data_IF_432933722230
#
_entry.id   IF_432933722230
#
_cell.length_a   1.000
_cell.length_b   1.000
_cell.length_c   1.000
_cell.angle_alpha   90.00
_cell.angle_beta   90.00
_cell.angle_gamma   90.00
#
_symmetry.space_group_name_H-M   'P 1'
#
loop_
_entity.id
_entity.type
_entity.pdbx_description
1 polymer ?
#
# COMPACT_ATOMS: atom_id res chain seq x y z
N UNK A 1 16.35 1.43 6.58
CA UNK A 1 14.80 1.89 7.29
C UNK A 1 13.72 1.50 6.58
N UNK A 2 13.02 0.81 7.10
CA UNK A 2 11.95 0.03 6.08
C UNK A 2 11.10 1.12 5.31
N UNK A 3 11.13 0.61 3.97
CA UNK A 3 10.27 1.34 2.54
C UNK A 3 9.56 0.31 2.47
N UNK A 4 7.92 1.04 2.29
CA UNK A 4 6.57 -0.60 1.64
C UNK A 4 6.86 0.21 0.33
N UNK A 5 6.82 -0.90 -0.51
CA UNK A 5 6.69 -0.83 -2.12
C UNK A 5 5.39 -0.84 -2.47
N UNK A 6 4.77 -0.68 -2.94
CA UNK A 6 3.04 -0.81 -3.42
C UNK A 6 3.41 -0.03 -5.25
N UNK A 7 3.05 -1.16 -6.05
CA UNK A 7 3.16 -1.04 -7.89
C UNK A 7 4.26 0.25 -8.00
N UNK A 8 5.11 0.19 -7.82
CA UNK A 8 6.34 0.97 -7.96
C UNK A 8 6.03 2.19 -7.28
N UNK A 9 4.99 2.56 -6.41
CA UNK A 9 5.83 3.66 -5.29
C UNK A 9 6.28 3.62 -4.02
N UNK A 10 7.36 4.20 -3.22
CA UNK A 10 7.72 4.19 -1.92
C UNK A 10 7.45 5.12 -1.21
N UNK A 11 6.84 4.27 0.27
CA UNK A 11 6.75 5.48 1.51
C UNK A 11 7.63 4.79 2.12
N UNK A 12 8.51 5.73 2.73
CA UNK A 12 9.58 5.74 3.75
C UNK A 12 9.09 5.84 5.21
N UNK A 13 9.86 5.08 6.21
CA UNK A 13 9.15 5.16 7.32
C UNK A 13 7.78 4.46 7.79
N UNK A 14 7.40 3.82 6.87
CA UNK A 14 6.16 3.35 7.15
C UNK A 14 6.44 2.81 8.44
N UNK A 15 5.02 3.15 9.11
CA UNK A 15 4.58 1.66 10.31
C UNK A 15 3.97 0.77 9.67
N UNK A 16 3.98 -0.47 9.39
CA UNK A 16 3.35 -1.64 9.27
C UNK A 16 3.02 -2.41 10.68
N UNK A 17 2.06 -2.59 10.82
CA UNK A 17 1.41 -3.52 11.86
C UNK A 17 1.69 -4.75 11.76
N UNK A 18 2.87 -5.78 12.08
CA UNK A 18 2.31 -7.15 11.67
C UNK A 18 1.34 -7.92 12.73
N UNK A 19 0.31 -7.82 11.68
CA UNK A 19 -1.08 -8.89 11.81
C UNK A 19 -1.54 -10.22 11.21
N UNK A 20 -1.56 -11.09 12.70
CA UNK A 20 -2.32 -12.66 11.91
C UNK A 20 -3.56 -12.52 11.26
N UNK A 21 -3.93 -12.94 10.15
CA UNK A 21 -4.58 -13.08 9.54
C UNK A 21 -5.69 -14.29 9.64
N UNK A 22 -4.67 -15.36 9.75
CA UNK A 22 -5.33 -16.46 9.91
C UNK A 22 -6.65 -16.95 10.36
N UNK A 23 -7.61 -16.02 11.11
CA UNK A 23 -9.24 -15.94 11.79
C UNK A 23 -9.58 -15.39 11.18
N UNK A 24 -9.05 -14.34 10.09
CA UNK A 24 -9.79 -13.44 9.07
C UNK A 24 -10.50 -14.40 7.80
N UNK A 25 -9.06 -14.77 7.42
CA UNK A 25 -9.10 -15.69 6.29
C UNK A 25 -10.18 -16.97 6.02
N UNK A 26 -10.09 -17.28 7.27
CA UNK A 26 -11.02 -18.72 7.60
C UNK A 26 -12.12 -18.65 7.54
N UNK A 27 -12.41 -17.43 7.76
CA UNK A 27 -14.08 -17.24 7.64
C UNK A 27 -14.53 -16.16 6.56
N UNK A 28 -14.31 -15.61 5.86
CA UNK A 28 -14.06 -15.00 4.46
C UNK A 28 -14.67 -15.18 3.20
N UNK A 29 -13.91 -16.67 2.87
CA UNK A 29 -13.76 -17.26 1.95
C UNK A 29 -12.47 -16.74 0.72
N UNK A 30 -11.74 -15.85 1.11
CA UNK A 30 -10.63 -15.11 0.36
C UNK A 30 -9.66 -14.97 1.24
N UNK A 31 -8.15 -15.01 0.83
CA UNK A 31 -7.37 -14.78 1.35
C UNK A 31 -6.48 -13.42 1.01
N UNK A 32 -6.31 -12.49 2.89
CA UNK A 32 -5.79 -11.59 2.76
C UNK A 32 -4.34 -11.70 2.96
N UNK A 33 -3.86 -10.55 2.74
CA UNK A 33 -2.23 -10.97 2.91
C UNK A 33 -1.72 -9.60 3.76
N UNK A 34 -2.33 -8.47 4.16
CA UNK A 34 -2.30 -7.86 4.63
C UNK A 34 -3.63 -6.44 4.22
N UNK A 35 -3.62 -5.70 5.55
CA UNK A 35 -4.21 -4.28 5.20
C UNK A 35 -3.43 -2.71 4.67
N UNK A 36 -4.35 -1.95 3.85
CA UNK A 36 -3.42 -0.90 3.68
C UNK A 36 -4.75 0.11 4.37
N UNK A 37 -4.49 0.64 5.47
CA UNK A 37 -4.92 2.06 6.50
C UNK A 37 -5.22 2.88 5.73
N UNK A 38 -5.89 4.21 6.31
CA UNK A 38 -6.34 5.26 6.16
C UNK A 38 -4.64 6.41 6.13
N UNK A 39 -3.66 5.32 7.21
CA UNK A 39 -2.68 6.02 7.20
C UNK A 39 -1.59 6.03 5.82
N UNK A 40 -2.03 5.27 5.27
CA UNK A 40 -1.13 5.06 3.94
C UNK A 40 -1.90 5.53 2.69
N UNK A 41 -3.45 5.52 2.68
CA UNK A 41 -4.25 5.76 1.74
C UNK A 41 -4.54 7.63 1.96
N UNK A 42 -4.88 7.98 2.58
CA UNK A 42 -4.75 9.48 3.14
C UNK A 42 -3.41 10.09 2.16
N UNK A 43 -2.12 9.77 1.66
CA UNK A 43 -1.64 10.29 0.81
C UNK A 43 -1.57 10.12 -0.80
N UNK A 44 -3.03 9.84 -0.89
CA UNK A 44 -3.52 9.61 -2.79
C UNK A 44 -4.69 10.25 -2.51
N UNK A 45 -5.21 10.25 -3.95
CA UNK A 45 -6.20 10.63 -5.03
C UNK A 45 -6.36 8.59 -4.99
N UNK A 46 -7.45 8.98 -4.58
CA UNK A 46 -8.03 7.24 -5.00
C UNK A 46 -8.95 6.60 -5.98
N UNK A 47 -8.77 6.49 -6.93
CA UNK A 47 -9.99 5.80 -8.31
C UNK A 47 -10.09 4.29 -8.04
N UNK A 48 -11.19 4.30 -7.82
CA UNK A 48 -11.90 2.50 -8.18
C UNK A 48 -12.50 2.66 -9.23
N UNK A 49 -11.66 1.75 -10.76
CA UNK A 49 -12.61 1.41 -11.57
C UNK A 49 -13.55 0.27 -11.52
N UNK A 50 -14.54 -0.17 -11.08
CA UNK A 50 -15.32 -1.71 -10.72
C UNK A 50 -15.04 -2.21 -12.31
N UNK A 51 -15.43 -1.27 -13.75
CA UNK A 51 -15.07 -2.24 -14.65
C UNK A 51 -14.29 -3.26 -15.28
N UNK A 52 -12.93 -2.27 -14.75
CA UNK A 52 -11.51 -2.81 -15.23
C UNK A 52 -11.23 -3.64 -14.20
N UNK A 53 -11.71 -3.22 -12.96
CA UNK A 53 -11.39 -4.13 -11.51
C UNK A 53 -9.75 -3.73 -11.56
N UNK A 54 -9.64 -2.10 -11.22
CA UNK A 54 -8.66 -1.60 -11.18
C UNK A 54 -8.47 -0.18 -10.24
N UNK A 55 -7.53 -0.76 -9.03
CA UNK A 55 -7.61 0.69 -8.14
C UNK A 55 -6.00 1.87 -8.94
N UNK A 56 -6.28 2.72 -8.79
CA UNK A 56 -5.49 3.91 -8.91
C UNK A 56 -5.30 4.51 -7.83
N UNK A 57 -3.92 4.70 -7.61
CA UNK A 57 -3.27 5.31 -6.36
C UNK A 57 -2.70 6.86 -7.26
N UNK A 58 -2.84 7.70 -7.12
CA UNK A 58 -2.25 8.74 -7.05
C UNK A 58 -1.66 9.96 -6.35
N UNK A 59 -0.73 9.97 -6.13
CA UNK A 59 0.46 10.34 -4.84
C UNK A 59 -0.18 12.06 -5.13
N UNK A 60 -0.67 12.26 -3.57
CA UNK A 60 -0.80 14.02 -3.24
C UNK A 60 -0.18 14.54 -2.22
N UNK A 61 1.07 13.86 -1.65
CA UNK A 61 1.84 14.82 -0.14
C UNK A 61 3.36 13.49 -0.96
N UNK A 62 4.14 14.79 -0.67
CA UNK A 62 5.51 14.10 -0.64
C UNK A 62 5.95 12.73 0.01
N UNK A 63 5.16 12.52 1.06
CA UNK A 63 5.47 11.08 1.80
C UNK A 63 5.26 10.17 0.84
N UNK A 64 5.48 9.97 -0.24
CA UNK A 64 5.44 9.15 -1.44
C UNK A 64 5.84 9.30 -3.07
N UNK A 65 6.79 8.54 -2.70
CA UNK A 65 8.16 8.64 -4.27
C UNK A 65 7.70 7.66 -5.12
N UNK A 66 7.79 8.19 -6.47
CA UNK A 66 8.48 6.99 -7.09
C UNK A 66 9.32 5.80 -6.71
N UNK A 67 9.31 4.49 -6.92
CA UNK A 67 10.27 3.72 -6.49
C UNK A 67 11.99 3.77 -7.28
N UNK A 68 11.50 4.08 -8.70
CA UNK A 68 12.74 4.58 -9.51
C UNK A 68 13.50 5.19 -9.33
N UNK A 69 12.73 6.55 -8.17
CA UNK A 69 13.78 7.49 -7.79
C UNK A 69 14.41 7.58 -6.75
N UNK A 70 14.13 6.70 -6.21
CA UNK A 70 15.24 6.20 -4.59
C UNK A 70 16.03 5.19 -5.37
N UNK A 71 17.52 6.17 -4.94
CA UNK A 71 18.70 6.07 -5.20
C UNK A 71 18.90 4.21 -4.08
N UNK A 72 19.24 3.47 -4.46
CA UNK A 72 19.78 2.31 -3.63
C UNK A 72 20.41 2.76 -2.30
N UNK A 73 20.10 1.90 -1.37
CA UNK A 73 20.79 2.04 -0.30
C UNK A 73 22.16 1.41 -0.32
N UNK A 74 22.86 1.44 0.13
CA UNK A 74 24.37 1.60 -0.22
C UNK A 74 24.66 0.33 0.76
#
# INVERSE_FOLDING_TARGET
>A
LSALNVSGLRKNNSRALILDLSAVNETSGFEQHGILGGDYLSHFLVKIDLRRYQLKLTPQTKAITLAADAAPEK
#
